data_IF_456937676083
#
_entry.id   IF_456937676083
#
_cell.length_a   1.000
_cell.length_b   1.000
_cell.length_c   1.000
_cell.angle_alpha   90.00
_cell.angle_beta   90.00
_cell.angle_gamma   90.00
#
_symmetry.space_group_name_H-M   'P 1'
#
loop_
_entity.id
_entity.type
_entity.pdbx_description
1 polymer ?
#
# COMPACT_ATOMS: atom_id res chain seq x y z
N UNK A 1 12.37 -10.26 -3.02
CA UNK A 1 12.06 -9.56 -3.87
C UNK A 1 11.87 -8.08 -3.70
N UNK A 2 11.52 -7.52 -4.20
CA UNK A 2 10.78 -6.01 -4.15
C UNK A 2 9.48 -5.60 -4.93
N UNK A 3 8.55 -5.18 -4.10
CA UNK A 3 6.96 -4.94 -5.47
C UNK A 3 7.24 -3.08 -5.12
N UNK A 4 6.59 -2.68 -5.96
CA UNK A 4 5.83 -1.39 -5.89
C UNK A 4 4.27 -1.65 -6.01
N UNK A 5 3.81 -0.79 -4.95
CA UNK A 5 2.24 -0.74 -4.89
C UNK A 5 2.00 1.12 -5.78
N UNK A 6 1.64 0.57 -6.95
CA UNK A 6 1.21 1.62 -8.18
C UNK A 6 -0.33 2.10 -7.17
N UNK A 7 -0.26 3.35 -7.25
CA UNK A 7 -1.55 4.19 -6.28
C UNK A 7 -1.72 4.09 -5.03
N UNK A 8 -0.60 3.81 -4.12
CA UNK A 8 -0.97 3.15 -2.70
C UNK A 8 -1.92 4.14 -1.96
N UNK A 9 -2.03 5.36 -2.53
CA UNK A 9 -2.85 6.35 -1.75
C UNK A 9 -4.17 6.37 -2.24
N UNK A 10 -4.90 5.97 -3.35
CA UNK A 10 -5.88 5.21 -3.92
C UNK A 10 -6.71 4.06 -2.86
N UNK A 11 -5.80 3.42 -2.48
CA UNK A 11 -6.31 2.28 -2.11
C UNK A 11 -6.73 2.91 -0.32
N UNK A 12 -6.45 3.93 0.11
CA UNK A 12 -6.39 4.65 1.39
C UNK A 12 -8.06 5.16 1.02
N UNK A 13 -9.01 4.66 1.99
CA UNK A 13 -10.54 4.81 2.64
C UNK A 13 -10.41 6.30 3.19
N UNK A 14 -11.10 7.13 2.57
CA UNK A 14 -11.20 8.82 3.52
C UNK A 14 -12.67 8.95 4.40
N UNK A 15 -12.12 8.85 5.90
CA UNK A 15 -13.33 8.69 6.74
C UNK A 15 -13.76 9.83 7.35
N UNK A 16 -13.08 10.85 6.51
CA UNK A 16 -13.59 12.69 6.66
C UNK A 16 -14.50 13.00 5.11
N UNK A 17 -15.31 14.14 5.43
CA UNK A 17 -15.58 14.58 4.14
C UNK A 17 -14.76 15.51 3.89
N UNK A 18 -14.06 15.32 2.60
CA UNK A 18 -13.53 15.92 1.83
C UNK A 18 -13.38 16.38 0.75
N UNK A 19 -13.90 17.89 0.33
CA UNK A 19 -14.46 18.44 -0.64
C UNK A 19 -13.08 19.40 -1.90
N UNK A 20 -12.71 19.06 -3.15
CA UNK A 20 -11.94 19.76 -3.80
C UNK A 20 -12.90 20.56 -4.81
N UNK A 21 -12.17 21.92 -5.30
CA UNK A 21 -12.84 22.68 -6.13
C UNK A 21 -12.42 21.47 -7.77
N UNK A 22 -13.74 22.22 -8.65
CA UNK A 22 -13.63 21.39 -9.80
C UNK A 22 -12.15 21.11 -10.31
N UNK A 23 -11.94 20.31 -11.22
CA UNK A 23 -10.75 20.31 -11.95
C UNK A 23 -11.13 21.01 -13.21
N UNK A 24 -9.56 21.73 -14.06
CA UNK A 24 -10.32 22.42 -14.90
C UNK A 24 -10.37 21.38 -16.13
N UNK A 25 -11.60 22.15 -17.11
CA UNK A 25 -12.93 21.09 -18.18
C UNK A 25 -13.36 20.31 -17.26
N UNK A 26 -14.02 20.48 -16.22
CA UNK A 26 -15.07 19.37 -15.62
C UNK A 26 -16.03 20.55 -15.03
N UNK A 27 -16.60 21.82 -15.25
CA UNK A 27 -17.13 23.00 -14.88
C UNK A 27 -18.26 23.37 -15.99
N UNK A 28 -19.61 22.70 -15.79
CA UNK A 28 -20.52 22.98 -16.74
C UNK A 28 -21.58 24.21 -16.31
N UNK A 29 -21.79 24.96 -17.18
CA UNK A 29 -22.56 26.08 -17.21
C UNK A 29 -24.01 26.28 -16.32
N UNK A 30 -23.75 26.95 -15.13
CA UNK A 30 -24.60 27.10 -14.39
C UNK A 30 -24.18 25.75 -12.98
N UNK A 31 -23.30 25.40 -13.30
CA UNK A 31 -22.51 24.40 -12.23
C UNK A 31 -21.35 24.54 -11.54
N UNK A 32 -20.41 26.09 -11.45
CA UNK A 32 -20.16 26.54 -11.36
C UNK A 32 -19.31 26.55 -10.00
N UNK A 33 -20.35 26.81 -8.72
CA UNK A 33 -19.92 26.69 -7.62
C UNK A 33 -20.21 25.29 -7.02
N UNK A 34 -20.34 24.61 -7.93
CA UNK A 34 -20.23 22.59 -7.54
C UNK A 34 -18.70 22.46 -7.32
N UNK A 35 -18.39 21.37 -6.35
CA UNK A 35 -17.41 20.80 -5.56
C UNK A 35 -17.50 19.39 -5.78
N UNK A 36 -16.32 18.61 -5.79
CA UNK A 36 -16.00 17.17 -5.90
C UNK A 36 -15.86 16.96 -4.69
N UNK A 37 -16.68 15.78 -3.93
CA UNK A 37 -16.61 14.90 -2.82
C UNK A 37 -15.84 14.00 -3.28
N UNK A 38 -14.80 13.93 -2.68
CA UNK A 38 -13.67 12.94 -2.74
C UNK A 38 -13.95 11.25 -1.78
N UNK A 39 -13.52 10.39 -3.03
CA UNK A 39 -14.08 9.25 -2.17
C UNK A 39 -12.73 8.21 -1.74
N UNK A 40 -11.54 8.90 -2.18
CA UNK A 40 -10.56 7.92 -1.81
C UNK A 40 -9.27 9.43 -1.68
N UNK A 41 -8.63 8.44 -1.34
CA UNK A 41 -7.45 9.52 -0.64
C UNK A 41 -6.70 9.60 -2.00
N UNK A 42 -6.10 10.97 -2.01
CA UNK A 42 -5.34 11.16 -3.14
C UNK A 42 -4.16 11.51 -3.14
N UNK A 43 -2.85 12.12 -3.46
CA UNK A 43 -1.47 12.39 -3.07
C UNK A 43 -2.01 13.87 -3.07
N UNK A 44 -0.95 14.42 -1.77
CA UNK A 44 -1.17 15.67 -1.67
C UNK A 44 -2.06 16.21 -0.04
N UNK A 45 -2.98 15.18 0.18
CA UNK A 45 -4.25 14.94 1.39
C UNK A 45 -2.99 15.13 2.12
N UNK A 46 -2.85 15.38 3.36
CA UNK A 46 -2.19 15.40 4.98
C UNK A 46 -2.15 14.04 5.06
N UNK A 47 -3.61 13.33 5.24
CA UNK A 47 -3.79 11.93 5.68
C UNK A 47 -3.80 11.15 4.89
N UNK A 48 -3.50 11.25 3.63
CA UNK A 48 -3.46 9.93 2.50
C UNK A 48 -2.37 8.81 3.18
N UNK A 49 -0.92 9.09 3.47
CA UNK A 49 -0.06 8.53 4.03
C UNK A 49 -0.60 7.46 5.20
N UNK A 50 -1.21 7.96 5.90
CA UNK A 50 -1.91 7.45 7.12
C UNK A 50 -2.98 6.54 6.89
N UNK A 51 -3.89 6.78 5.64
CA UNK A 51 -5.24 6.02 5.05
C UNK A 51 -5.04 5.14 4.40
N UNK A 52 -3.37 4.77 3.55
CA UNK A 52 -2.94 3.75 3.53
C UNK A 52 -2.17 3.14 3.75
N UNK A 53 -1.43 3.26 4.91
CA UNK A 53 -0.54 2.34 5.66
C UNK A 53 -1.88 2.14 7.06
N UNK A 54 -2.96 2.60 7.32
CA UNK A 54 -4.34 2.08 7.64
C UNK A 54 -5.01 0.71 7.33
N UNK A 55 -5.18 1.06 6.23
CA UNK A 55 -5.43 -0.40 5.00
C UNK A 55 -4.76 -1.24 4.45
N UNK A 56 -3.61 -1.11 4.16
CA UNK A 56 -2.58 -1.73 4.46
C UNK A 56 -1.99 -2.93 5.65
N UNK A 57 -1.80 -2.35 6.88
CA UNK A 57 -1.97 -2.81 8.14
C UNK A 57 -3.10 -3.96 8.34
N UNK A 58 -4.80 -3.32 8.03
CA UNK A 58 -5.60 -4.23 8.10
C UNK A 58 -5.62 -5.81 7.18
N UNK A 59 -5.34 -5.37 5.94
CA UNK A 59 -5.16 -6.07 4.58
C UNK A 59 -4.26 -7.57 5.13
N UNK A 60 -3.32 -7.02 5.34
CA UNK A 60 -2.06 -7.93 5.73
C UNK A 60 -2.27 -8.79 6.81
N UNK A 61 -2.48 -7.92 7.95
CA UNK A 61 -3.09 -8.83 9.29
C UNK A 61 -4.52 -9.54 9.26
N UNK A 62 -5.14 -9.56 7.68
CA UNK A 62 -5.93 -10.12 7.37
C UNK A 62 -5.42 -11.61 6.75
N UNK A 63 -4.57 -11.57 6.41
CA UNK A 63 -3.80 -12.52 6.16
C UNK A 63 -2.85 -13.16 7.04
N UNK A 64 -2.81 -13.35 8.02
CA UNK A 64 -1.65 -14.13 8.90
C UNK A 64 -0.36 -12.95 9.45
N UNK A 65 -0.30 -11.97 8.61
CA UNK A 65 0.42 -11.55 9.09
C UNK A 65 0.68 -10.69 10.27
N UNK A 66 1.33 -11.13 11.36
CA UNK A 66 1.60 -10.22 12.65
C UNK A 66 2.65 -8.82 12.51
N UNK A 67 1.94 -7.77 12.85
CA UNK A 67 2.99 -6.62 12.99
C UNK A 67 4.03 -6.78 13.85
N UNK A 68 5.06 -6.30 13.80
CA UNK A 68 6.49 -6.24 14.64
C UNK A 68 6.21 -5.24 15.39
N UNK A 69 6.38 -5.22 16.96
CA UNK A 69 6.35 -4.34 18.39
C UNK A 69 6.76 -3.75 17.94
N UNK A 70 8.39 -4.18 17.65
CA UNK A 70 9.28 -2.59 17.46
C UNK A 70 9.55 -2.15 16.43
N UNK A 71 9.24 -2.48 15.22
CA UNK A 71 9.13 -1.85 13.91
C UNK A 71 8.05 -1.82 13.40
N UNK A 72 7.16 -1.34 13.21
CA UNK A 72 6.39 -1.01 12.93
C UNK A 72 5.43 -1.22 11.24
N UNK A 73 6.80 -1.49 10.62
CA UNK A 73 7.18 -1.39 9.06
C UNK A 73 7.36 -2.89 8.57
N UNK A 74 7.61 -3.67 9.71
CA UNK A 74 8.07 -4.68 9.53
C UNK A 74 6.88 -5.98 10.12
N UNK A 75 6.46 -6.33 9.27
CA UNK A 75 5.57 -8.04 9.45
C UNK A 75 6.27 -9.41 9.22
N UNK A 76 5.72 -10.12 9.83
CA UNK A 76 5.54 -11.08 9.76
C UNK A 76 5.13 -12.23 9.59
N UNK A 77 5.37 -13.71 8.88
CA UNK A 77 4.42 -14.85 8.69
C UNK A 77 4.88 -15.92 8.92
N UNK A 78 4.61 -17.05 9.62
CA UNK A 78 5.45 -18.10 10.33
C UNK A 78 3.87 -19.23 9.60
N UNK A 79 4.29 -20.41 9.06
CA UNK A 79 3.48 -21.24 8.32
C UNK A 79 4.84 -22.37 8.44
N UNK A 80 4.46 -23.24 9.81
CA UNK A 80 5.59 -24.60 9.58
C UNK A 80 7.07 -23.83 9.84
N UNK A 81 7.68 -24.32 8.69
CA UNK A 81 8.82 -24.64 8.68
C UNK A 81 9.58 -23.10 7.73
N UNK A 82 8.64 -22.22 7.21
CA UNK A 82 8.46 -21.51 6.42
C UNK A 82 8.44 -20.13 7.27
N UNK A 83 9.30 -19.02 6.57
CA UNK A 83 8.98 -17.46 7.49
C UNK A 83 9.04 -16.55 6.47
N UNK A 84 8.00 -15.83 6.83
CA UNK A 84 8.30 -14.71 5.28
C UNK A 84 8.18 -13.58 6.28
N UNK A 85 9.07 -12.65 6.02
CA UNK A 85 9.00 -11.09 6.42
C UNK A 85 8.78 -9.95 5.26
N UNK A 86 8.17 -9.20 5.57
CA UNK A 86 7.55 -8.02 4.91
C UNK A 86 7.78 -6.69 5.78
N UNK A 87 8.48 -6.09 4.39
CA UNK A 87 8.57 -4.67 4.84
C UNK A 87 8.03 -3.59 3.93
N UNK A 88 7.43 -2.40 4.71
CA UNK A 88 6.70 -1.68 4.26
C UNK A 88 7.41 -0.15 4.56
N UNK A 89 7.57 0.07 3.10
CA UNK A 89 8.46 1.60 3.54
C UNK A 89 7.76 2.09 1.89
N UNK A 90 6.57 3.32 2.97
CA UNK A 90 6.17 4.48 2.01
C UNK A 90 5.07 3.38 1.39
N UNK A 91 5.48 3.30 0.17
CA UNK A 91 4.72 2.71 -1.06
C UNK A 91 5.27 1.34 -1.34
N UNK A 92 6.62 0.79 -1.13
CA UNK A 92 7.30 0.04 -1.69
C UNK A 92 6.91 -1.22 -0.40
N UNK A 93 7.06 -2.67 -1.09
CA UNK A 93 7.01 -3.47 -0.52
C UNK A 93 8.28 -4.58 -0.61
N UNK A 94 9.14 -4.99 0.70
CA UNK A 94 9.80 -5.90 0.63
C UNK A 94 9.56 -6.98 1.07
N UNK A 95 9.14 -8.17 0.28
CA UNK A 95 9.16 -9.17 1.17
C UNK A 95 10.78 -10.22 0.87
N UNK A 96 10.67 -10.90 2.09
CA UNK A 96 11.92 -11.85 2.40
C UNK A 96 11.22 -13.19 3.03
N UNK A 97 11.72 -14.12 2.07
CA UNK A 97 11.14 -15.86 2.52
C UNK A 97 12.19 -16.90 1.91
N UNK A 98 12.15 -18.07 3.13
CA UNK A 98 13.11 -18.73 2.51
C UNK A 98 12.68 -19.89 2.06
N UNK A 99 11.33 -20.01 1.64
CA UNK A 99 11.06 -20.83 0.19
C UNK A 99 10.41 -19.92 -0.66
N UNK A 100 10.38 -20.50 -2.03
CA UNK A 100 10.28 -19.99 -3.38
C UNK A 100 8.91 -19.76 -3.64
N UNK A 101 8.30 -20.77 -3.53
CA UNK A 101 6.99 -21.06 -3.93
C UNK A 101 5.96 -20.40 -2.72
N UNK A 102 6.47 -20.57 -1.90
CA UNK A 102 5.72 -19.70 -0.72
C UNK A 102 5.70 -17.80 -1.05
N UNK A 103 6.99 -17.30 -1.44
CA UNK A 103 7.28 -15.93 -1.80
C UNK A 103 6.38 -16.00 -3.17
N UNK A 104 6.06 -16.97 -4.17
CA UNK A 104 5.33 -16.54 -5.26
C UNK A 104 3.86 -16.58 -5.30
N UNK A 105 3.51 -17.72 -3.85
CA UNK A 105 2.05 -17.27 -3.21
C UNK A 105 1.52 -16.34 -2.77
N UNK A 106 2.21 -15.50 -2.11
CA UNK A 106 1.67 -14.49 -0.70
C UNK A 106 2.51 -13.07 -2.18
N UNK A 107 3.08 -13.17 -2.72
CA UNK A 107 2.84 -12.12 -4.11
C UNK A 107 2.04 -12.11 -5.02
N UNK A 108 1.53 -13.14 -5.47
CA UNK A 108 -0.05 -12.98 -6.16
C UNK A 108 -0.98 -12.65 -5.26
N UNK A 109 -0.72 -13.36 -4.25
CA UNK A 109 -1.92 -12.58 -3.05
C UNK A 109 -2.15 -11.22 -2.87
N UNK A 110 -1.01 -10.55 -2.85
CA UNK A 110 -0.61 -8.93 -2.60
C UNK A 110 -1.23 -8.49 -3.74
N UNK A 111 -1.01 -8.93 -5.04
CA UNK A 111 -1.52 -8.07 -5.63
C UNK A 111 -3.31 -8.57 -6.62
N UNK A 112 -3.53 -9.12 -5.60
CA UNK A 112 -4.93 -9.54 -5.48
C UNK A 112 -5.58 -8.37 -4.62
N UNK A 113 -4.87 -7.75 -3.92
CA UNK A 113 -5.32 -7.07 -3.04
C UNK A 113 -4.64 -5.46 -3.59
N UNK A 114 -3.58 -5.41 -3.77
CA UNK A 114 -3.42 -4.19 -4.34
C UNK A 114 -2.41 -4.16 -5.92
N UNK A 115 -2.41 -2.86 -6.49
CA UNK A 115 -1.89 -2.53 -7.89
C UNK A 115 -0.44 -3.26 -7.76
N UNK A 116 -0.14 -4.20 -7.59
CA UNK A 116 1.35 -4.10 -7.52
C UNK A 116 2.16 -4.26 -8.85
N UNK A 117 3.03 -3.71 -9.05
CA UNK A 117 4.21 -3.89 -10.02
C UNK A 117 5.35 -4.32 -9.52
N UNK A 118 6.27 -5.66 -10.32
CA UNK A 118 7.07 -6.04 -9.96
C UNK A 118 8.19 -5.32 -10.20
N UNK A 119 9.60 -4.99 -9.22
CA UNK A 119 10.77 -4.38 -9.34
C UNK A 119 12.03 -5.70 -9.39
N UNK A 120 11.72 -6.82 -9.44
CA UNK A 120 12.69 -7.99 -9.52
C UNK A 120 12.94 -8.02 -8.23
N UNK A 121 14.34 -8.88 -7.86
CA UNK A 121 15.48 -9.13 -7.50
C UNK A 121 15.83 -7.66 -6.49
N UNK A 122 15.64 -7.72 -4.96
CA UNK A 122 15.91 -6.46 -4.52
C UNK A 122 17.23 -6.11 -4.53
N UNK A 123 17.74 -5.18 -5.45
CA UNK A 123 19.29 -4.78 -5.26
C UNK A 123 19.70 -3.60 -4.77
N UNK A 124 18.19 -2.64 -4.23
CA UNK A 124 18.45 -1.61 -3.12
C UNK A 124 17.49 -1.32 -2.80
N UNK A 125 17.38 -1.12 -1.43
CA UNK A 125 16.64 -0.21 -0.74
C UNK A 125 17.30 1.31 -0.08
N UNK A 126 16.20 2.29 -0.31
CA UNK A 126 16.71 3.44 0.50
C UNK A 126 17.52 3.42 1.69
N UNK A 127 19.19 3.34 1.38
CA UNK A 127 19.75 3.56 2.55
C UNK A 127 21.10 2.29 2.94
N UNK A 128 20.16 1.04 2.23
CA UNK A 128 21.06 -0.17 2.25
C UNK A 128 21.25 -0.73 1.05
N UNK A 129 22.84 -1.03 0.08
CA UNK A 129 22.88 -1.81 -0.55
C UNK A 129 22.83 -3.19 -0.73
N UNK A 130 22.52 -3.96 -1.38
CA UNK A 130 21.97 -5.49 -1.31
C UNK A 130 22.95 -6.30 -2.05
#
# INVERSE_FOLDING_TARGET
MADGCENGFLNGFIEEEIFMDQPEGFTAVGEEQKVCRLQRSIYGLKQASRNWNTRFDEVIRGYDFIKNDYNPCIYNKISGNSVVYLVLYVDDILLIENDVKMLCDNKTWLSTQFSMKDMGEASYIPGIKI
#
